data_IF_370537905159
#
_entry.id   IF_370537905159
#
_cell.length_a   1.000
_cell.length_b   1.000
_cell.length_c   1.000
_cell.angle_alpha   90.00
_cell.angle_beta   90.00
_cell.angle_gamma   90.00
#
_symmetry.space_group_name_H-M   'P 1'
#
loop_
_entity.id
_entity.type
_entity.pdbx_description
1 polymer ?
#
# COMPACT_ATOMS: atom_id res chain seq x y z
N UNK A 1 18.64 0.39 14.93
CA UNK A 1 18.42 -0.02 14.01
C UNK A 1 17.17 0.12 12.90
N UNK A 2 17.10 0.96 12.17
CA UNK A 2 16.10 0.91 10.89
C UNK A 2 16.05 -0.24 10.01
N UNK A 3 14.90 -0.72 9.89
CA UNK A 3 14.39 -2.23 9.62
C UNK A 3 14.45 -1.92 8.00
N UNK A 4 14.80 -2.51 7.27
CA UNK A 4 14.84 -2.36 5.54
C UNK A 4 13.19 -2.31 4.91
N UNK A 5 12.23 -2.89 5.65
CA UNK A 5 11.00 -2.31 5.68
C UNK A 5 10.37 -0.93 5.94
N UNK A 6 10.95 -0.49 7.21
CA UNK A 6 10.27 0.60 7.47
C UNK A 6 10.93 1.50 6.10
N UNK A 7 11.40 1.79 5.70
CA UNK A 7 11.92 2.67 4.66
C UNK A 7 10.93 2.13 3.48
N UNK A 8 10.27 1.33 2.73
CA UNK A 8 9.96 0.55 2.16
C UNK A 8 8.00 1.24 2.09
N UNK A 9 8.10 0.71 3.09
CA UNK A 9 6.51 1.34 4.02
C UNK A 9 6.05 2.97 3.86
N UNK A 10 7.55 3.51 4.16
CA UNK A 10 7.23 5.61 3.67
C UNK A 10 7.20 5.47 1.94
N UNK A 11 7.90 4.67 1.08
CA UNK A 11 7.90 4.87 -0.04
C UNK A 11 6.76 4.52 -0.94
N UNK A 12 6.17 3.17 0.10
CA UNK A 12 4.64 3.02 -0.43
C UNK A 12 3.69 4.03 0.04
N UNK A 13 3.49 4.46 0.80
CA UNK A 13 2.44 5.58 1.60
C UNK A 13 2.86 6.88 0.66
N UNK A 14 4.40 7.46 0.46
CA UNK A 14 3.93 8.55 -0.60
C UNK A 14 3.75 8.25 -1.74
N UNK A 15 3.69 7.24 -2.28
CA UNK A 15 3.42 6.45 -3.85
C UNK A 15 2.15 6.32 -3.93
N UNK A 16 1.52 5.19 -3.23
CA UNK A 16 -0.21 5.32 -3.14
C UNK A 16 -0.86 6.03 -2.68
N UNK A 17 -0.48 7.75 -2.02
CA UNK A 17 -0.92 8.75 -2.35
C UNK A 17 -2.69 8.83 -3.52
N UNK A 18 -1.86 8.25 -4.09
CA UNK A 18 -2.93 8.49 -5.85
C UNK A 18 -3.36 7.07 -5.54
N UNK A 19 -4.48 6.35 -5.97
CA UNK A 19 -4.97 5.26 -6.26
C UNK A 19 -3.70 4.61 -6.90
N UNK A 20 -3.05 3.42 -7.11
CA UNK A 20 -1.95 2.74 -6.98
C UNK A 20 -2.24 1.15 -7.54
N UNK A 21 -1.99 0.51 -8.92
CA UNK A 21 -2.37 -0.98 -8.91
C UNK A 21 -0.89 -1.35 -7.82
N UNK A 22 -1.36 -2.81 -7.92
CA UNK A 22 -0.04 -3.58 -7.43
C UNK A 22 0.73 -3.54 -7.96
N UNK A 23 1.30 -4.00 -9.32
CA UNK A 23 1.71 -3.72 -10.32
C UNK A 23 3.00 -2.82 -10.36
N UNK A 24 2.13 -1.51 -10.43
CA UNK A 24 2.82 -0.31 -10.36
C UNK A 24 3.89 0.02 -9.37
N UNK A 25 2.78 -0.83 -7.88
CA UNK A 25 3.81 -0.59 -6.38
C UNK A 25 4.79 -1.63 -6.91
N UNK A 26 4.59 -2.67 -7.19
CA UNK A 26 5.87 -3.95 -7.29
C UNK A 26 7.12 -3.85 -7.84
N UNK A 27 6.58 -2.72 -8.90
CA UNK A 27 7.63 -2.43 -10.12
C UNK A 27 8.70 -1.54 -9.27
N UNK A 28 7.90 -0.37 -8.62
CA UNK A 28 8.51 0.42 -8.36
C UNK A 28 9.39 0.43 -7.19
N UNK A 29 9.07 -0.82 -6.22
CA UNK A 29 9.99 -1.05 -5.41
C UNK A 29 10.48 -2.70 -5.73
N UNK A 30 10.59 -2.71 -6.81
CA UNK A 30 11.85 -3.59 -7.43
C UNK A 30 11.46 -5.09 -7.17
N UNK A 31 9.94 -5.65 -6.58
CA UNK A 31 9.50 -6.67 -5.49
C UNK A 31 9.70 -7.96 -7.00
N UNK A 32 9.84 -9.34 -6.78
CA UNK A 32 9.67 -10.25 -7.82
C UNK A 32 8.45 -11.14 -7.01
N UNK A 33 8.55 -11.72 -5.99
CA UNK A 33 7.54 -12.12 -5.04
C UNK A 33 6.50 -11.27 -4.92
N UNK A 34 5.51 -11.51 -5.93
CA UNK A 34 3.85 -11.21 -5.27
C UNK A 34 3.48 -11.79 -4.01
N UNK A 35 3.30 -11.96 -4.29
CA UNK A 35 2.90 -13.13 -2.16
C UNK A 35 3.66 -12.33 -1.13
N UNK A 36 4.95 -12.82 -1.37
CA UNK A 36 6.16 -12.17 -0.02
C UNK A 36 5.38 -10.54 -0.01
N UNK A 37 5.78 -9.73 -0.68
CA UNK A 37 5.07 -8.28 -1.38
C UNK A 37 3.71 -8.10 -0.55
N UNK A 38 2.86 -9.00 -0.92
CA UNK A 38 1.53 -8.80 -0.25
C UNK A 38 1.08 -8.88 1.51
N UNK A 39 2.29 -10.40 2.03
CA UNK A 39 2.27 -10.47 2.67
C UNK A 39 3.06 -9.63 3.99
N UNK A 40 3.90 -9.24 3.22
CA UNK A 40 4.54 -8.64 4.26
C UNK A 40 5.13 -7.54 4.67
N UNK A 41 4.56 -6.58 2.97
CA UNK A 41 4.05 -5.19 3.08
C UNK A 41 2.91 -4.86 2.72
N UNK A 42 2.18 -5.16 2.02
CA UNK A 42 0.98 -4.66 1.76
C UNK A 42 0.14 -4.73 3.31
N UNK A 43 -0.01 -6.28 3.64
CA UNK A 43 -0.77 -6.99 4.90
C UNK A 43 -0.41 -6.29 6.30
N UNK A 44 0.84 -5.44 6.67
CA UNK A 44 0.91 -5.07 7.78
C UNK A 44 0.54 -3.60 7.47
N UNK A 45 0.48 -2.89 6.51
CA UNK A 45 -0.32 -1.44 6.26
C UNK A 45 -1.72 -1.05 5.96
N UNK A 46 -2.29 -2.95 5.50
CA UNK A 46 -3.76 -2.75 5.84
C UNK A 46 -3.92 -3.04 7.18
N UNK A 47 -3.07 -3.55 7.76
CA UNK A 47 -3.60 -4.36 9.22
C UNK A 47 -3.34 -2.52 10.22
N UNK A 48 -2.29 -1.91 9.71
CA UNK A 48 -2.25 -0.61 10.33
C UNK A 48 -3.27 0.48 10.21
N UNK A 49 -3.67 0.12 8.77
CA UNK A 49 -5.19 1.24 8.64
C UNK A 49 -4.36 2.16 7.91
N UNK A 50 -3.23 2.07 7.25
CA UNK A 50 -2.35 3.17 6.32
C UNK A 50 -2.81 3.00 5.02
N UNK A 51 -3.00 1.70 4.76
CA UNK A 51 -3.06 1.32 3.20
C UNK A 51 -5.01 0.66 2.47
N UNK A 52 -5.39 1.03 2.03
CA UNK A 52 -6.76 0.79 1.44
C UNK A 52 -6.99 0.20 0.41
N UNK A 53 -7.89 -0.99 -0.11
CA UNK A 53 -7.92 -1.50 -1.53
C UNK A 53 -9.01 -0.13 -1.78
N UNK A 54 -9.18 0.29 -3.00
CA UNK A 54 -10.59 0.71 -3.27
C UNK A 54 -11.59 -0.27 -3.43
N UNK A 55 -11.83 -1.33 -3.86
CA UNK A 55 -12.58 -2.25 -4.79
C UNK A 55 -12.51 -3.28 -3.35
N UNK A 56 -13.09 -3.36 -2.34
CA UNK A 56 -13.16 -4.68 -1.59
C UNK A 56 -13.61 -5.60 -1.86
N UNK A 57 -15.07 -4.87 -2.57
CA UNK A 57 -15.72 -6.52 -2.86
C UNK A 57 -15.03 -7.14 -4.26
N UNK A 58 -13.79 -6.87 -4.85
CA UNK A 58 -13.14 -7.97 -5.84
C UNK A 58 -11.91 -7.62 -5.90
N UNK A 59 -11.44 -8.38 -4.66
CA UNK A 59 -9.88 -7.98 -4.50
C UNK A 59 -9.01 -8.76 -5.95
N UNK A 60 -10.09 -9.26 -6.53
CA UNK A 60 -9.51 -10.37 -7.69
C UNK A 60 -9.03 -9.71 -8.82
N UNK A 61 -9.72 -8.18 -8.85
CA UNK A 61 -9.86 -7.09 -10.13
C UNK A 61 -8.92 -6.86 -10.76
N UNK A 62 -8.38 -6.72 -12.31
CA UNK A 62 -7.29 -5.73 -12.50
C UNK A 62 -7.53 -4.30 -12.37
N UNK A 63 -8.26 -4.23 -12.25
CA UNK A 63 -8.77 -2.63 -11.53
C UNK A 63 -8.48 -2.37 -10.42
N UNK A 64 -7.66 -3.36 -9.44
CA UNK A 64 -8.01 -3.30 -7.72
C UNK A 64 -6.71 -2.33 -7.71
N UNK A 65 -6.83 -1.47 -7.16
CA UNK A 65 -5.66 -0.40 -6.63
C UNK A 65 -5.94 -0.12 -5.01
N UNK A 66 -5.06 0.37 -4.67
CA UNK A 66 -4.53 0.71 -3.13
C UNK A 66 -4.33 2.12 -2.91
N UNK A 67 -4.31 2.70 -2.16
CA UNK A 67 -4.44 4.12 -1.50
C UNK A 67 -3.91 4.15 -0.22
N UNK A 68 -3.17 5.09 0.04
CA UNK A 68 -2.90 5.44 1.29
C UNK A 68 -4.14 6.21 2.01
N UNK A 69 -4.30 5.36 3.34
CA UNK A 69 -5.32 6.32 3.88
C UNK A 69 -4.85 7.62 4.83
N UNK A 70 -4.19 9.02 4.12
CA UNK A 70 -3.96 9.75 4.16
C UNK A 70 -4.01 9.72 6.34
N UNK A 71 -2.99 9.66 6.98
CA UNK A 71 -3.75 10.26 8.64
C UNK A 71 -4.50 11.82 8.23
N UNK A 72 -5.49 11.81 8.32
CA UNK A 72 -5.96 13.58 8.32
C UNK A 72 -5.63 13.63 9.86
N UNK A 73 -4.44 14.25 9.26
CA UNK A 73 -4.52 16.01 10.09
C UNK A 73 -5.49 16.89 9.36
N UNK A 74 -6.17 17.51 10.34
CA UNK A 74 -7.43 18.01 9.91
C UNK A 74 -8.54 17.92 9.28
N UNK A 75 -9.30 16.87 9.41
CA UNK A 75 -10.77 17.87 9.59
C UNK A 75 -11.89 17.49 10.70
N UNK A 76 -11.35 18.49 11.27
CA UNK A 76 -12.56 19.10 12.56
C UNK A 76 -13.13 20.52 11.70
N UNK A 77 -14.87 19.76 11.83
CA UNK A 77 -15.87 20.36 11.18
C UNK A 77 -17.38 20.02 11.48
#
# INVERSE_FOLDING_TARGET
QVTPQAEAFEKILAFCVTPKTREEIQEFLGFKDRKHFRLEIMSPLIAQGLLRPTIPDKLTSPKQQYYTVKRKDSDHE
#
